data_IF_617688261089
#
_entry.id   IF_617688261089
#
_cell.length_a   1.000
_cell.length_b   1.000
_cell.length_c   1.000
_cell.angle_alpha   90.00
_cell.angle_beta   90.00
_cell.angle_gamma   90.00
#
_symmetry.space_group_name_H-M   'P 1'
#
loop_
_entity.id
_entity.type
_entity.pdbx_description
1 polymer ?
#
# COMPACT_ATOMS: atom_id res chain seq x y z
N UNK A 1 -26.44 -5.59 47.00
CA UNK A 1 -26.32 -6.17 45.80
C UNK A 1 -25.52 -5.89 45.31
N UNK A 2 -24.18 -6.72 45.05
CA UNK A 2 -23.13 -6.85 44.74
C UNK A 2 -22.78 -7.03 43.42
N UNK A 3 -24.17 -7.87 42.37
CA UNK A 3 -24.43 -8.14 41.15
C UNK A 3 -24.18 -7.19 40.09
N UNK A 4 -24.96 -6.11 40.55
CA UNK A 4 -25.64 -4.80 40.06
C UNK A 4 -23.89 -3.95 39.33
N UNK A 5 -22.74 -4.28 40.76
CA UNK A 5 -21.58 -3.40 40.48
C UNK A 5 -20.78 -4.24 39.84
N UNK A 6 -20.75 -5.65 39.80
CA UNK A 6 -20.12 -6.41 38.80
C UNK A 6 -20.55 -6.44 37.05
N UNK A 7 -21.90 -6.21 36.96
CA UNK A 7 -22.39 -6.44 35.87
C UNK A 7 -21.47 -4.52 34.88
N UNK A 8 -21.47 -3.55 35.71
CA UNK A 8 -21.60 -2.10 35.36
C UNK A 8 -20.24 -2.38 34.93
N UNK A 9 -18.73 -2.90 36.05
CA UNK A 9 -17.92 -3.28 35.41
C UNK A 9 -17.02 -3.71 34.64
N UNK A 10 -17.82 -4.82 34.51
CA UNK A 10 -18.01 -5.83 33.25
C UNK A 10 -18.51 -5.35 31.74
N UNK A 11 -19.27 -4.30 31.85
CA UNK A 11 -19.97 -3.79 30.40
C UNK A 11 -18.53 -2.70 30.09
N UNK A 12 -18.26 -1.84 30.81
CA UNK A 12 -16.86 -1.25 31.18
C UNK A 12 -15.84 -1.58 30.34
N UNK A 13 -15.38 -2.45 30.49
CA UNK A 13 -13.66 -3.52 30.45
C UNK A 13 -14.52 -4.01 28.55
N UNK A 14 -15.55 -4.38 28.74
CA UNK A 14 -16.04 -4.37 27.09
C UNK A 14 -15.79 -3.30 26.07
N UNK A 15 -16.44 -2.42 26.65
CA UNK A 15 -16.26 -1.22 25.69
C UNK A 15 -14.68 -0.66 25.88
N UNK A 16 -13.98 -0.38 26.72
CA UNK A 16 -12.65 -0.27 26.60
C UNK A 16 -11.97 -1.26 25.71
N UNK A 17 -12.02 -2.51 25.86
CA UNK A 17 -11.95 -3.18 25.10
C UNK A 17 -11.96 -3.40 23.60
N UNK A 18 -13.29 -2.87 22.70
CA UNK A 18 -13.37 -2.48 21.24
C UNK A 18 -12.77 -0.90 21.44
N UNK A 19 -12.82 -0.50 22.29
CA UNK A 19 -12.36 1.48 21.80
C UNK A 19 -10.55 0.77 21.39
N UNK A 20 -9.67 0.30 22.61
CA UNK A 20 -8.45 -0.27 22.42
C UNK A 20 -7.98 -0.57 20.52
N UNK A 21 -9.12 -1.70 20.71
CA UNK A 21 -9.32 -2.76 19.59
C UNK A 21 -9.35 -1.76 18.26
N UNK A 22 -10.15 -0.63 17.95
CA UNK A 22 -10.32 0.14 17.21
C UNK A 22 -9.41 1.24 17.06
N UNK A 23 -8.77 1.81 18.05
CA UNK A 23 -7.64 2.60 17.88
C UNK A 23 -6.14 1.86 17.31
N UNK A 24 -6.11 0.46 17.73
CA UNK A 24 -5.30 -0.38 16.56
C UNK A 24 -5.89 -0.61 15.32
N UNK A 25 -6.91 -0.87 14.60
CA UNK A 25 -7.21 -0.79 13.87
C UNK A 25 -7.23 0.21 12.58
N UNK A 26 -7.05 1.31 13.74
CA UNK A 26 -7.16 3.02 12.31
C UNK A 26 -5.35 3.06 12.22
N UNK A 27 -4.72 2.32 13.16
CA UNK A 27 -2.46 2.32 13.26
C UNK A 27 -2.78 1.75 12.06
N UNK A 28 -2.81 0.25 12.30
CA UNK A 28 -2.62 -0.76 10.86
C UNK A 28 -3.70 -0.32 9.50
N UNK A 29 -4.55 0.03 9.79
CA UNK A 29 -5.10 0.84 8.43
C UNK A 29 -4.29 2.03 7.82
N UNK A 30 -3.73 2.44 8.39
CA UNK A 30 -2.76 3.69 8.14
C UNK A 30 -2.05 3.16 7.42
N UNK A 31 -1.02 2.14 8.44
CA UNK A 31 -0.09 1.83 7.45
C UNK A 31 0.13 0.70 6.53
N UNK A 32 -1.35 -0.02 6.32
CA UNK A 32 -1.31 -0.79 5.14
C UNK A 32 -1.45 0.21 3.92
N UNK A 33 -2.13 1.03 4.05
CA UNK A 33 -2.50 2.22 2.80
C UNK A 33 -1.35 2.62 2.50
N UNK A 34 -0.20 3.38 3.20
CA UNK A 34 1.37 3.83 2.83
C UNK A 34 2.28 2.24 2.16
N UNK A 35 2.08 1.29 3.09
CA UNK A 35 2.66 0.06 2.14
C UNK A 35 2.29 -0.41 1.05
N UNK A 36 1.21 -0.20 0.71
CA UNK A 36 -0.11 -0.65 -0.51
C UNK A 36 0.80 0.65 -1.52
N UNK A 37 1.24 2.24 -1.51
CA UNK A 37 1.53 3.40 -2.50
C UNK A 37 2.94 2.74 -2.58
N UNK A 38 3.65 2.41 -1.58
CA UNK A 38 5.08 1.96 -1.58
C UNK A 38 5.52 0.57 -2.67
N UNK A 39 4.42 -0.61 -1.82
CA UNK A 39 4.17 -1.78 -3.02
C UNK A 39 3.97 -1.53 -4.41
N UNK A 40 3.13 -0.09 -5.11
CA UNK A 40 2.48 0.49 -6.29
C UNK A 40 4.12 0.90 -6.89
N UNK A 41 4.80 1.41 -5.93
CA UNK A 41 6.01 2.49 -6.75
C UNK A 41 7.05 1.51 -6.63
N UNK A 42 7.27 0.47 -5.84
CA UNK A 42 8.47 -0.44 -6.17
C UNK A 42 8.05 -1.54 -7.37
N UNK A 43 7.01 -1.92 -7.60
CA UNK A 43 6.46 -2.17 -9.22
C UNK A 43 6.54 -1.92 -10.42
N UNK A 44 6.23 -0.07 -10.19
CA UNK A 44 6.24 0.53 -11.31
C UNK A 44 7.82 0.31 -11.37
N UNK A 45 8.74 1.14 -11.05
CA UNK A 45 10.10 0.88 -10.96
C UNK A 45 10.98 -0.21 -11.62
N UNK A 46 10.29 -1.53 -10.70
CA UNK A 46 10.60 -3.02 -11.18
C UNK A 46 10.29 -3.16 -12.43
N UNK A 47 9.14 -2.93 -13.47
CA UNK A 47 8.89 -2.80 -14.39
C UNK A 47 9.58 -2.02 -15.31
N UNK A 48 9.73 -0.85 -14.86
CA UNK A 48 11.19 0.22 -15.57
C UNK A 48 12.29 -0.43 -16.06
N UNK A 49 13.01 -1.10 -14.90
CA UNK A 49 13.93 -2.00 -14.81
C UNK A 49 14.06 -2.93 -15.79
N UNK A 50 12.91 -3.11 -15.80
CA UNK A 50 13.08 -4.61 -17.14
C UNK A 50 13.09 -3.98 -18.94
N UNK A 51 12.54 -2.89 -19.01
CA UNK A 51 12.33 -2.19 -20.13
C UNK A 51 14.02 -1.64 -20.45
N UNK A 52 14.76 -1.48 -19.76
CA UNK A 52 16.20 -1.07 -19.88
C UNK A 52 16.85 -2.26 -19.93
N UNK A 53 16.77 -3.57 -18.84
CA UNK A 53 17.58 -5.01 -19.28
C UNK A 53 17.52 -5.13 -21.19
N UNK A 54 16.00 -5.10 -20.54
CA UNK A 54 15.85 -5.66 -22.40
C UNK A 54 16.09 -5.12 -23.60
N UNK A 55 16.18 -3.42 -23.61
CA UNK A 55 17.17 -2.31 -24.46
C UNK A 55 18.45 -2.83 -24.42
N UNK A 56 18.85 -2.77 -22.93
CA UNK A 56 20.70 -3.21 -23.33
C UNK A 56 20.96 -4.52 -24.33
N UNK A 57 20.33 -5.45 -23.98
CA UNK A 57 20.69 -6.79 -24.42
C UNK A 57 20.60 -7.11 -26.19
N UNK A 58 20.11 -5.59 -26.21
CA UNK A 58 20.07 -5.44 -27.81
C UNK A 58 20.94 -4.71 -28.42
N UNK A 59 21.69 -3.94 -27.33
CA UNK A 59 22.75 -2.81 -27.57
C UNK A 59 24.08 -3.55 -27.82
N UNK A 60 24.40 -5.34 -27.40
CA UNK A 60 25.40 -5.75 -27.34
C UNK A 60 25.78 -6.92 -28.47
N UNK A 61 24.78 -8.06 -28.36
CA UNK A 61 24.79 -8.96 -29.52
C UNK A 61 24.22 -8.68 -30.83
N UNK A 62 24.73 -8.07 -32.31
CA UNK A 62 24.87 -8.47 -33.12
C UNK A 62 25.28 -9.46 -33.83
N UNK A 63 24.85 -10.31 -33.22
CA UNK A 63 24.99 -11.90 -33.69
C UNK A 63 23.31 -12.06 -34.51
N UNK A 64 23.81 -12.06 -36.27
CA UNK A 64 22.71 -12.20 -36.77
C UNK A 64 21.42 -13.56 -36.41
N UNK A 65 22.40 -14.66 -36.19
CA UNK A 65 21.29 -16.14 -36.32
C UNK A 65 20.07 -15.90 -35.06
N UNK A 66 19.82 -14.72 -34.06
CA UNK A 66 19.70 -14.93 -32.52
C UNK A 66 18.86 -13.11 -32.76
N UNK A 67 18.69 -13.07 -33.89
CA UNK A 67 16.68 -11.84 -34.06
C UNK A 67 15.96 -12.43 -33.20
N UNK A 68 15.83 -12.02 -31.05
CA UNK A 68 14.55 -12.13 -31.57
C UNK A 68 13.74 -10.64 -31.95
N UNK A 69 12.51 -11.87 -33.08
CA UNK A 69 12.07 -11.00 -33.99
C UNK A 69 11.57 -9.47 -33.23
N UNK A 70 12.16 -8.36 -33.91
CA UNK A 70 11.84 -6.55 -33.97
C UNK A 70 10.69 -6.60 -33.02
N UNK A 71 9.96 -7.23 -33.64
CA UNK A 71 8.39 -6.95 -33.46
C UNK A 71 8.41 -7.68 -31.53
N UNK A 72 8.86 -9.06 -31.51
CA UNK A 72 8.52 -9.48 -30.15
C UNK A 72 9.19 -8.63 -28.91
N UNK A 73 10.72 -8.04 -29.55
CA UNK A 73 11.11 -7.04 -28.60
C UNK A 73 10.11 -5.79 -28.47
N UNK A 74 9.67 -4.98 -29.82
CA UNK A 74 9.15 -3.94 -29.44
C UNK A 74 7.80 -3.97 -28.33
N UNK A 75 6.88 -5.31 -28.20
CA UNK A 75 6.11 -5.93 -27.97
C UNK A 75 6.45 -6.23 -26.30
N UNK A 76 7.45 -6.79 -25.95
CA UNK A 76 7.66 -6.62 -24.30
C UNK A 76 8.43 -5.16 -24.12
N UNK A 77 8.81 -4.46 -24.51
CA UNK A 77 9.07 -3.21 -24.15
C UNK A 77 7.99 -2.38 -23.97
N UNK A 78 6.96 -2.52 -24.55
CA UNK A 78 5.35 -2.13 -24.63
C UNK A 78 4.51 -1.95 -23.37
N UNK A 79 4.66 -3.55 -23.29
CA UNK A 79 3.97 -4.57 -22.05
C UNK A 79 4.37 -3.72 -21.00
N UNK A 80 5.95 -3.93 -20.99
CA UNK A 80 6.44 -3.52 -19.46
C UNK A 80 6.29 -2.33 -19.28
N UNK A 81 6.51 -1.12 -20.13
CA UNK A 81 6.22 0.12 -19.91
C UNK A 81 4.99 0.21 -19.79
N UNK A 82 3.71 -0.17 -20.33
CA UNK A 82 2.28 0.01 -20.04
C UNK A 82 2.04 -0.49 -18.40
N UNK A 83 2.53 -1.71 -17.90
CA UNK A 83 3.00 -2.43 -16.59
C UNK A 83 3.40 -1.13 -15.56
N UNK A 84 4.22 -0.30 -15.69
CA UNK A 84 4.95 1.01 -15.37
C UNK A 84 3.44 1.83 -15.21
N UNK A 85 3.37 2.10 -16.04
CA UNK A 85 2.15 3.18 -16.23
C UNK A 85 0.68 2.91 -15.63
N UNK A 86 0.72 1.38 -15.23
CA UNK A 86 -0.43 1.14 -15.01
C UNK A 86 -0.15 0.77 -13.12
N UNK A 87 1.14 0.66 -12.45
CA UNK A 87 1.45 1.18 -11.30
C UNK A 87 1.64 2.20 -10.91
N UNK A 88 1.77 2.77 -11.68
CA UNK A 88 1.91 4.76 -11.39
C UNK A 88 0.99 5.13 -11.17
N UNK A 89 -0.35 4.76 -12.25
CA UNK A 89 -1.38 5.19 -12.32
C UNK A 89 -2.30 4.88 -10.97
N UNK A 90 -2.41 3.62 -10.57
CA UNK A 90 -2.95 3.15 -8.85
C UNK A 90 -2.37 3.82 -7.70
N UNK A 91 -1.22 3.87 -8.03
CA UNK A 91 -0.63 4.74 -6.82
C UNK A 91 -1.33 6.03 -7.03
N UNK A 92 -1.56 7.32 -8.05
CA UNK A 92 -2.35 8.42 -8.11
C UNK A 92 -3.57 7.97 -7.16
N UNK A 93 -4.08 7.27 -7.98
CA UNK A 93 -5.92 7.11 -7.50
C UNK A 93 -5.51 6.54 -6.55
N UNK A 94 -4.78 5.43 -5.66
CA UNK A 94 -4.89 5.51 -4.41
C UNK A 94 -4.61 6.08 -2.93
N UNK A 95 -3.75 7.21 -3.26
CA UNK A 95 -2.82 8.18 -2.73
C UNK A 95 -4.22 9.47 -2.57
N UNK A 96 -4.40 9.37 -3.66
CA UNK A 96 -6.02 10.53 -4.01
C UNK A 96 -7.28 10.21 -3.21
N UNK A 97 -7.77 8.87 -3.20
CA UNK A 97 -8.61 8.43 -2.44
C UNK A 97 -8.59 8.48 -1.18
N UNK A 98 -7.48 7.77 -0.54
CA UNK A 98 -7.29 8.03 0.43
C UNK A 98 -6.39 9.11 1.18
N UNK A 99 -5.95 9.53 0.93
CA UNK A 99 -5.32 11.41 1.65
C UNK A 99 -6.61 11.92 2.76
N UNK A 100 -7.99 11.62 2.19
CA UNK A 100 -9.12 11.79 3.37
C UNK A 100 -8.83 11.27 4.48
N UNK A 101 -9.01 10.07 4.13
CA UNK A 101 -8.84 8.90 4.61
C UNK A 101 -7.61 8.76 6.20
N UNK A 102 -6.56 9.09 5.34
CA UNK A 102 -4.86 8.78 6.46
C UNK A 102 -5.12 10.37 6.86
N UNK A 103 -5.48 11.58 6.46
CA UNK A 103 -5.61 12.60 7.62
C UNK A 103 -6.60 12.74 8.53
N UNK A 104 -7.84 11.60 8.37
CA UNK A 104 -8.64 11.69 9.66
C UNK A 104 -8.08 10.66 10.57
N UNK A 105 -7.53 9.58 9.70
CA UNK A 105 -6.82 8.36 10.80
C UNK A 105 -5.80 9.44 11.70
N UNK A 106 -4.87 10.31 11.08
CA UNK A 106 -3.92 10.83 12.00
C UNK A 106 -4.60 11.88 12.70
N UNK A 107 -5.40 12.49 12.49
CA UNK A 107 -6.14 13.32 13.87
C UNK A 107 -7.09 13.03 14.77
N UNK A 108 -7.49 11.35 14.52
CA UNK A 108 -8.07 10.70 15.52
C UNK A 108 -6.77 9.80 16.27
N UNK A 109 -5.41 9.72 15.59
CA UNK A 109 -4.53 8.67 16.99
C UNK A 109 -3.82 10.03 17.11
N UNK A 110 -3.61 11.39 16.95
CA UNK A 110 -3.01 12.47 17.87
C UNK A 110 -3.51 13.12 18.68
N UNK A 111 -4.82 12.49 18.89
CA UNK A 111 -5.90 12.82 20.63
C UNK A 111 -5.26 11.85 21.35
N UNK A 112 -4.80 12.36 22.88
CA UNK A 112 -4.54 11.87 24.02
C UNK A 112 -5.61 10.80 24.09
N UNK A 113 -4.76 9.42 24.17
CA UNK A 113 -6.30 8.31 24.33
C UNK A 113 -6.77 8.11 25.25
N UNK A 114 -8.14 8.05 25.21
CA UNK A 114 -8.97 8.19 26.57
C UNK A 114 -8.55 7.24 27.54
N UNK A 115 -8.15 6.36 27.55
CA UNK A 115 -7.67 4.97 28.01
C UNK A 115 -5.99 5.17 28.63
N UNK A 116 -5.43 6.20 28.07
CA UNK A 116 -4.40 6.53 28.92
C UNK A 116 -4.04 7.27 30.25
N UNK A 117 -5.02 7.31 30.62
CA UNK A 117 -5.42 8.10 32.14
C UNK A 117 -6.14 7.17 33.07
N UNK A 118 -6.06 5.74 32.89
CA UNK A 118 -7.11 4.80 33.50
C UNK A 118 -6.14 3.63 34.20
#
# INVERSE_FOLDING_TARGET
DLSGYTGVRVEWLKARARAQRWEEEVRLLRVEMERTLVTFSHMSTWWEGRTERTEALAGENQDPEVSVEQELKEGLLAYAGEHADMYLGLREAFEERWMVVRQAALLFLARKSILDEA
#
